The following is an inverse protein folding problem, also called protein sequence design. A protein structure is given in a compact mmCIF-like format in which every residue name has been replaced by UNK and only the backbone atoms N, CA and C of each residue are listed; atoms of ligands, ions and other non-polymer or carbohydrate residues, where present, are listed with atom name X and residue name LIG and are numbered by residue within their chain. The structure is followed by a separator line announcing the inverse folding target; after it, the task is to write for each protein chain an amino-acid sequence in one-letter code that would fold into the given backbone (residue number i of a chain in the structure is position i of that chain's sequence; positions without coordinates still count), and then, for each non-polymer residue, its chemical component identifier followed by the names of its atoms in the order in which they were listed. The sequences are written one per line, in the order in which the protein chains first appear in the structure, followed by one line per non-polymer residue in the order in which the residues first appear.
data_IF_505314882007
#
_entry.id   IF_505314882007
#
_cell.length_a   1.000
_cell.length_b   1.000
_cell.length_c   1.000
_cell.angle_alpha   90.00
_cell.angle_beta   90.00
_cell.angle_gamma   90.00
#
_symmetry.space_group_name_H-M   'P 1'
#
loop_
_entity.id
_entity.type
_entity.pdbx_description
1 polymer ?
2 non-polymer ?
3 non-polymer ?
4 non-polymer ?
5 water ?
#
# COMPACT_ATOMS: atom_id res chain seq x y z
N UNK A 1 -10.02 -8.99 18.36
CA UNK A 1 -8.98 -8.98 17.31
C UNK A 1 -9.62 -8.48 16.02
N UNK A 2 -8.89 -7.65 15.29
CA UNK A 2 -9.44 -7.19 14.00
C UNK A 2 -9.39 -8.34 13.00
N UNK A 3 -10.51 -8.62 12.35
CA UNK A 3 -10.60 -9.71 11.34
C UNK A 3 -9.76 -9.38 10.10
N UNK A 4 -9.14 -10.40 9.52
CA UNK A 4 -8.38 -10.22 8.26
C UNK A 4 -9.33 -9.75 7.17
N UNK A 5 -9.07 -8.57 6.58
CA UNK A 5 -9.96 -8.03 5.57
C UNK A 5 -9.68 -8.49 4.14
N UNK A 6 -8.60 -9.26 3.99
CA UNK A 6 -8.19 -9.75 2.66
C UNK A 6 -8.41 -11.26 2.56
N UNK A 7 -8.79 -11.69 1.37
CA UNK A 7 -9.04 -13.12 1.12
C UNK A 7 -8.23 -13.54 -0.12
N UNK A 8 -7.52 -14.64 0.02
CA UNK A 8 -6.72 -15.15 -1.10
C UNK A 8 -7.65 -15.78 -2.13
N UNK A 9 -7.59 -15.27 -3.35
CA UNK A 9 -8.40 -15.84 -4.46
C UNK A 9 -7.49 -15.90 -5.67
N UNK A 10 -7.10 -17.10 -6.08
CA UNK A 10 -6.29 -17.29 -7.30
C UNK A 10 -5.07 -16.38 -7.34
N UNK A 11 -4.34 -16.31 -6.24
CA UNK A 11 -3.07 -15.56 -6.25
C UNK A 11 -3.19 -14.12 -5.82
N UNK A 12 -4.42 -13.65 -5.67
CA UNK A 12 -4.63 -12.23 -5.28
C UNK A 12 -5.38 -12.14 -3.95
N UNK A 13 -4.91 -11.26 -3.08
CA UNK A 13 -5.62 -11.01 -1.81
C UNK A 13 -6.60 -9.86 -2.02
N UNK A 14 -7.86 -10.20 -2.21
CA UNK A 14 -8.87 -9.17 -2.49
C UNK A 14 -9.35 -8.56 -1.17
N UNK A 15 -9.59 -7.26 -1.19
CA UNK A 15 -10.10 -6.55 0.00
C UNK A 15 -11.60 -6.85 0.13
N UNK A 16 -11.89 -8.06 0.62
CA UNK A 16 -13.30 -8.52 0.71
C UNK A 16 -14.10 -7.71 1.73
N UNK A 17 -13.42 -7.08 2.69
CA UNK A 17 -14.12 -6.28 3.72
C UNK A 17 -14.87 -5.11 3.09
N UNK A 18 -14.50 -4.72 1.86
CA UNK A 18 -15.11 -3.53 1.21
C UNK A 18 -16.09 -3.91 0.08
N UNK A 19 -16.38 -5.21 -0.06
CA UNK A 19 -17.24 -5.68 -1.17
C UNK A 19 -18.64 -5.07 -1.16
N UNK A 20 -19.16 -4.73 0.03
CA UNK A 20 -20.55 -4.24 0.12
C UNK A 20 -20.57 -2.71 0.13
N UNK A 21 -19.40 -2.08 0.20
CA UNK A 21 -19.38 -0.60 0.31
C UNK A 21 -19.65 0.04 -1.04
N UNK A 22 -19.25 -0.64 -2.10
CA UNK A 22 -19.36 -0.07 -3.45
C UNK A 22 -18.75 -1.01 -4.47
N UNK A 23 -18.97 -0.74 -5.76
CA UNK A 23 -18.48 -1.69 -6.80
C UNK A 23 -17.04 -1.30 -7.14
N UNK A 24 -16.11 -1.79 -6.31
CA UNK A 24 -14.68 -1.48 -6.54
C UNK A 24 -13.90 -2.78 -6.69
N UNK A 25 -12.74 -2.69 -7.32
CA UNK A 25 -11.81 -3.83 -7.33
C UNK A 25 -10.63 -3.35 -6.48
N UNK A 26 -10.34 -4.04 -5.39
CA UNK A 26 -9.25 -3.59 -4.50
C UNK A 26 -8.58 -4.82 -3.90
N UNK A 27 -7.27 -4.70 -3.74
CA UNK A 27 -6.54 -5.83 -3.16
C UNK A 27 -5.04 -5.70 -3.15
N UNK A 28 -4.39 -6.83 -2.93
CA UNK A 28 -2.93 -6.83 -2.79
C UNK A 28 -2.44 -8.11 -3.46
N UNK A 29 -1.42 -7.95 -4.28
CA UNK A 29 -0.92 -9.13 -5.03
C UNK A 29 -0.03 -10.00 -4.13
N UNK A 30 0.30 -11.19 -4.63
CA UNK A 30 1.17 -12.14 -3.92
C UNK A 30 2.26 -12.62 -4.89
N UNK A 31 3.15 -13.47 -4.41
CA UNK A 31 4.22 -14.02 -5.30
C UNK A 31 3.64 -14.96 -6.34
N UNK A 32 2.39 -15.35 -6.16
CA UNK A 32 1.82 -16.35 -7.09
C UNK A 32 1.24 -15.74 -8.37
N UNK A 33 1.39 -16.43 -9.51
CA UNK A 33 0.66 -16.05 -10.74
C UNK A 33 1.47 -15.52 -11.91
N UNK A 34 2.76 -15.29 -11.70
CA UNK A 34 3.58 -14.66 -12.75
C UNK A 34 4.62 -15.59 -13.35
N UNK A 35 5.57 -15.01 -14.07
CA UNK A 35 6.59 -15.80 -14.81
C UNK A 35 8.01 -15.39 -14.41
N UNK A 36 8.15 -14.51 -13.42
CA UNK A 36 9.50 -14.13 -12.97
C UNK A 36 10.14 -15.28 -12.20
N UNK A 37 11.46 -15.22 -12.05
CA UNK A 37 12.18 -16.36 -11.44
C UNK A 37 13.18 -15.90 -10.39
N UNK A 38 13.77 -16.86 -9.70
CA UNK A 38 14.78 -16.56 -8.68
C UNK A 38 14.25 -15.70 -7.57
N UNK A 39 14.97 -14.62 -7.30
CA UNK A 39 14.59 -13.66 -6.23
C UNK A 39 13.24 -12.99 -6.52
N UNK A 40 12.78 -13.05 -7.76
CA UNK A 40 11.55 -12.33 -8.18
C UNK A 40 10.40 -13.29 -8.43
N UNK A 41 10.59 -14.56 -8.07
CA UNK A 41 9.55 -15.58 -8.31
C UNK A 41 8.25 -15.34 -7.51
N UNK A 42 7.06 -15.33 -8.16
CA UNK A 42 6.80 -15.43 -9.62
C UNK A 42 6.14 -14.14 -10.13
N UNK A 43 5.24 -13.57 -9.33
CA UNK A 43 4.51 -12.34 -9.73
C UNK A 43 5.25 -11.08 -9.31
N UNK A 44 6.43 -10.86 -9.88
CA UNK A 44 7.13 -9.58 -9.63
C UNK A 44 6.54 -8.48 -10.51
N UNK A 45 6.00 -7.46 -9.86
CA UNK A 45 5.34 -6.39 -10.63
C UNK A 45 6.21 -5.13 -10.54
N UNK A 46 7.36 -5.26 -9.88
CA UNK A 46 8.29 -4.11 -9.75
C UNK A 46 9.21 -3.90 -10.94
N UNK A 47 9.21 -2.67 -11.47
CA UNK A 47 10.05 -2.34 -12.66
C UNK A 47 11.40 -1.80 -12.23
N UNK A 48 11.59 -1.52 -10.95
CA UNK A 48 12.81 -0.81 -10.50
C UNK A 48 13.68 -1.69 -9.60
N UNK A 49 13.52 -3.01 -9.71
CA UNK A 49 14.23 -3.93 -8.78
C UNK A 49 15.20 -4.87 -9.52
N UNK A 50 15.60 -4.53 -10.74
CA UNK A 50 16.65 -5.29 -11.46
C UNK A 50 16.17 -6.67 -11.94
N UNK A 51 14.86 -6.85 -12.09
CA UNK A 51 14.37 -8.10 -12.73
C UNK A 51 14.46 -7.89 -14.25
N UNK A 52 14.28 -8.95 -15.02
CA UNK A 52 14.21 -8.73 -16.50
C UNK A 52 12.86 -8.06 -16.84
N UNK A 53 12.94 -6.91 -17.51
CA UNK A 53 11.72 -6.11 -17.81
C UNK A 53 10.65 -6.93 -18.52
N UNK A 54 11.04 -7.87 -19.39
CA UNK A 54 10.04 -8.61 -20.17
C UNK A 54 9.14 -9.42 -19.23
N UNK A 55 9.70 -9.91 -18.13
CA UNK A 55 8.94 -10.73 -17.17
C UNK A 55 7.99 -9.79 -16.40
N UNK A 56 8.49 -8.61 -16.03
CA UNK A 56 7.64 -7.65 -15.26
C UNK A 56 6.49 -7.16 -16.14
N UNK A 57 6.81 -6.81 -17.38
CA UNK A 57 5.74 -6.38 -18.34
C UNK A 57 4.67 -7.46 -18.48
N UNK A 58 5.09 -8.71 -18.58
CA UNK A 58 4.12 -9.81 -18.74
C UNK A 58 3.29 -9.98 -17.46
N UNK A 59 3.98 -9.94 -16.33
CA UNK A 59 3.27 -10.09 -15.04
C UNK A 59 2.22 -8.99 -14.92
N UNK A 60 2.57 -7.79 -15.37
CA UNK A 60 1.61 -6.68 -15.34
C UNK A 60 0.42 -6.98 -16.26
N UNK A 61 0.69 -7.53 -17.44
CA UNK A 61 -0.39 -7.84 -18.40
C UNK A 61 -1.29 -8.91 -17.75
N UNK A 62 -0.67 -9.89 -17.10
CA UNK A 62 -1.44 -10.99 -16.43
C UNK A 62 -2.41 -10.38 -15.39
N UNK A 63 -1.92 -9.42 -14.61
CA UNK A 63 -2.77 -8.83 -13.56
C UNK A 63 -3.88 -8.00 -14.23
N UNK A 64 -3.51 -7.26 -15.26
CA UNK A 64 -4.50 -6.41 -15.98
C UNK A 64 -5.68 -7.28 -16.44
N UNK A 65 -5.37 -8.48 -16.92
CA UNK A 65 -6.44 -9.39 -17.43
C UNK A 65 -7.25 -9.96 -16.27
N UNK A 66 -6.59 -10.27 -15.17
CA UNK A 66 -7.30 -10.83 -13.99
C UNK A 66 -8.22 -9.77 -13.39
N UNK A 67 -7.80 -8.51 -13.47
CA UNK A 67 -8.58 -7.43 -12.82
C UNK A 67 -9.54 -6.78 -13.81
N UNK A 68 -9.39 -7.06 -15.10
CA UNK A 68 -10.23 -6.42 -16.16
C UNK A 68 -9.95 -4.92 -16.10
N UNK A 69 -8.69 -4.59 -15.92
CA UNK A 69 -8.26 -3.17 -15.90
C UNK A 69 -7.07 -3.05 -16.83
N UNK A 70 -7.26 -2.56 -18.06
CA UNK A 70 -6.19 -2.50 -19.03
C UNK A 70 -5.00 -1.63 -18.59
N UNK A 71 -3.78 -2.04 -18.97
CA UNK A 71 -2.55 -1.30 -18.60
C UNK A 71 -2.63 0.18 -18.95
N UNK A 72 -3.27 0.49 -20.07
CA UNK A 72 -3.36 1.90 -20.52
C UNK A 72 -4.07 2.74 -19.45
N UNK A 73 -4.83 2.09 -18.56
CA UNK A 73 -5.62 2.86 -17.55
C UNK A 73 -4.98 2.78 -16.16
N UNK A 74 -3.85 2.09 -16.05
CA UNK A 74 -3.13 2.04 -14.75
C UNK A 74 -2.44 3.36 -14.46
N UNK A 75 -2.27 3.69 -13.18
CA UNK A 75 -1.47 4.87 -12.76
C UNK A 75 -0.49 4.39 -11.70
N UNK A 76 0.79 4.62 -11.94
CA UNK A 76 1.86 4.22 -11.00
C UNK A 76 2.62 5.49 -10.57
N UNK A 77 3.20 5.45 -9.39
CA UNK A 77 4.00 6.61 -8.94
C UNK A 77 5.47 6.25 -8.75
N UNK A 78 6.32 7.26 -8.83
CA UNK A 78 7.75 7.10 -8.52
C UNK A 78 7.84 7.36 -7.01
N UNK A 79 7.75 6.28 -6.24
CA UNK A 79 7.75 6.38 -4.77
C UNK A 79 9.12 6.83 -4.26
N UNK A 80 9.14 7.72 -3.27
CA UNK A 80 10.41 8.28 -2.74
C UNK A 80 10.45 8.21 -1.20
N UNK A 81 9.54 7.45 -0.60
CA UNK A 81 9.51 7.33 0.88
C UNK A 81 9.30 8.70 1.53
N UNK A 82 8.49 9.55 0.92
CA UNK A 82 8.13 10.84 1.56
C UNK A 82 6.60 10.86 1.78
N UNK A 83 5.99 12.04 1.78
CA UNK A 83 4.55 12.11 2.14
C UNK A 83 3.72 12.84 1.07
N UNK A 84 4.21 12.89 -0.17
CA UNK A 84 3.46 13.66 -1.18
C UNK A 84 2.28 12.87 -1.75
N UNK A 85 1.12 13.51 -1.74
CA UNK A 85 -0.11 12.88 -2.27
C UNK A 85 -0.59 13.70 -3.47
N UNK A 86 -0.88 13.02 -4.57
CA UNK A 86 -1.29 13.72 -5.80
C UNK A 86 -2.66 13.20 -6.26
N UNK A 87 -3.56 14.12 -6.61
CA UNK A 87 -4.83 13.70 -7.25
C UNK A 87 -4.50 13.36 -8.70
N UNK A 88 -4.99 12.23 -9.18
CA UNK A 88 -4.66 11.76 -10.54
C UNK A 88 -5.96 11.37 -11.27
N UNK A 89 -5.85 11.15 -12.58
CA UNK A 89 -7.01 10.68 -13.34
C UNK A 89 -6.70 10.56 -14.82
N UNK A 90 -7.59 11.09 -15.65
CA UNK A 90 -7.48 10.93 -17.12
C UNK A 90 -6.11 11.32 -17.67
N UNK A 91 -5.62 12.50 -17.35
CA UNK A 91 -4.35 13.00 -17.95
C UNK A 91 -3.14 12.16 -17.52
N UNK A 92 -3.27 11.35 -16.46
CA UNK A 92 -2.13 10.59 -15.92
C UNK A 92 -2.27 9.10 -16.26
N UNK A 93 -3.27 8.76 -17.03
CA UNK A 93 -3.46 7.33 -17.41
C UNK A 93 -2.18 6.82 -18.06
N UNK A 94 -1.72 5.65 -17.67
CA UNK A 94 -0.52 5.08 -18.31
C UNK A 94 0.78 5.44 -17.60
N UNK A 95 0.73 6.41 -16.68
CA UNK A 95 1.96 6.89 -16.02
C UNK A 95 2.69 5.75 -15.29
N UNK A 96 3.89 5.39 -15.75
CA UNK A 96 4.72 4.39 -15.03
C UNK A 96 4.39 2.96 -15.34
N UNK A 97 3.46 2.73 -16.25
CA UNK A 97 3.01 1.33 -16.50
C UNK A 97 4.17 0.50 -17.09
N UNK A 98 4.99 1.12 -17.93
CA UNK A 98 6.07 0.36 -18.62
C UNK A 98 7.48 0.82 -18.20
N UNK A 99 7.61 2.04 -17.69
CA UNK A 99 8.91 2.57 -17.21
C UNK A 99 8.70 3.30 -15.88
N UNK A 100 9.53 3.00 -14.87
CA UNK A 100 9.29 3.59 -13.52
C UNK A 100 9.39 5.10 -13.57
N UNK A 101 10.31 5.60 -14.40
CA UNK A 101 10.58 7.06 -14.46
C UNK A 101 9.37 7.81 -15.00
N UNK A 102 8.47 7.12 -15.69
CA UNK A 102 7.26 7.74 -16.28
C UNK A 102 6.16 7.87 -15.23
N UNK A 103 6.38 7.30 -14.05
CA UNK A 103 5.39 7.38 -12.97
C UNK A 103 5.23 8.78 -12.41
N UNK A 104 4.17 8.99 -11.64
CA UNK A 104 3.96 10.31 -11.00
C UNK A 104 5.22 10.67 -10.21
N UNK A 105 5.80 11.84 -10.49
CA UNK A 105 7.10 12.23 -9.89
C UNK A 105 7.08 12.33 -8.37
N UNK A 106 8.05 11.65 -7.75
CA UNK A 106 8.30 11.79 -6.30
C UNK A 106 6.99 11.87 -5.52
N UNK A 107 6.17 10.82 -5.67
CA UNK A 107 4.83 10.78 -5.06
C UNK A 107 4.64 9.42 -4.37
N UNK A 108 4.14 9.44 -3.13
CA UNK A 108 3.93 8.17 -2.40
C UNK A 108 2.44 7.86 -2.20
N UNK A 109 1.58 8.81 -2.50
CA UNK A 109 0.12 8.56 -2.42
C UNK A 109 -0.61 9.14 -3.62
N UNK A 110 -1.62 8.41 -4.11
CA UNK A 110 -2.42 8.89 -5.26
C UNK A 110 -3.91 8.68 -4.97
N UNK A 111 -4.75 9.56 -5.50
CA UNK A 111 -6.20 9.40 -5.33
C UNK A 111 -6.96 9.85 -6.59
N UNK A 112 -8.17 9.35 -6.74
CA UNK A 112 -8.95 9.69 -7.95
C UNK A 112 -10.45 9.52 -7.76
N UNK A 113 -11.23 10.17 -8.62
CA UNK A 113 -12.70 9.99 -8.69
C UNK A 113 -13.00 9.36 -10.06
N UNK A 114 -11.96 9.13 -10.87
CA UNK A 114 -12.13 8.58 -12.25
C UNK A 114 -12.43 7.09 -12.18
N UNK A 115 -13.45 6.66 -12.91
CA UNK A 115 -13.90 5.26 -12.79
C UNK A 115 -13.15 4.31 -13.72
N UNK A 116 -12.41 4.84 -14.66
CA UNK A 116 -11.75 3.98 -15.67
C UNK A 116 -10.33 3.60 -15.25
N UNK A 117 -9.78 4.28 -14.26
CA UNK A 117 -8.35 4.05 -13.91
C UNK A 117 -8.14 2.96 -12.86
N UNK A 118 -6.91 2.47 -12.77
CA UNK A 118 -6.53 1.54 -11.69
C UNK A 118 -5.35 2.21 -10.99
N UNK A 119 -5.57 2.58 -9.73
CA UNK A 119 -4.46 3.14 -8.96
C UNK A 119 -3.60 1.96 -8.50
N UNK A 120 -2.27 2.11 -8.57
CA UNK A 120 -1.35 1.05 -8.09
C UNK A 120 -0.27 1.64 -7.19
N UNK A 121 0.32 0.80 -6.33
CA UNK A 121 1.42 1.21 -5.43
C UNK A 121 2.27 -0.05 -5.24
N UNK A 122 3.59 0.10 -5.08
CA UNK A 122 4.48 -1.09 -4.99
C UNK A 122 4.99 -1.34 -3.57
N UNK A 123 5.11 -2.62 -3.21
CA UNK A 123 5.50 -2.97 -1.82
C UNK A 123 6.34 -4.23 -1.67
N UNK A 124 7.21 -4.20 -0.67
CA UNK A 124 7.91 -5.42 -0.26
C UNK A 124 8.31 -5.21 1.21
N UNK A 125 7.36 -4.82 2.08
CA UNK A 125 7.50 -4.69 3.56
C UNK A 125 6.77 -3.44 4.07
N UNK A 126 6.74 -2.40 3.25
CA UNK A 126 6.12 -1.15 3.72
C UNK A 126 4.61 -1.30 3.84
N UNK A 127 3.99 -0.37 4.54
CA UNK A 127 2.54 -0.51 4.82
C UNK A 127 1.72 0.05 3.65
N UNK A 128 0.85 -0.78 3.05
CA UNK A 128 -0.06 -0.32 2.04
C UNK A 128 -1.32 0.28 2.69
N UNK A 129 -1.54 1.57 2.46
CA UNK A 129 -2.78 2.22 2.95
C UNK A 129 -3.79 2.36 1.80
N UNK A 130 -5.04 2.07 2.08
CA UNK A 130 -6.12 2.20 1.07
C UNK A 130 -7.19 3.11 1.64
N UNK A 131 -7.77 3.95 0.78
CA UNK A 131 -8.80 4.92 1.19
C UNK A 131 -10.02 4.81 0.27
N UNK A 132 -11.21 4.86 0.87
CA UNK A 132 -12.45 4.84 0.06
C UNK A 132 -13.55 5.67 0.74
N UNK A 133 -14.08 6.66 0.02
CA UNK A 133 -15.26 7.38 0.53
C UNK A 133 -16.41 7.03 -0.43
N UNK A 134 -17.20 5.98 -0.15
CA UNK A 134 -18.22 5.52 -1.11
C UNK A 134 -19.21 6.59 -1.57
N UNK A 135 -19.60 7.46 -0.65
CA UNK A 135 -20.59 8.52 -0.96
C UNK A 135 -20.03 9.56 -1.92
N UNK A 136 -18.71 9.69 -2.05
CA UNK A 136 -18.13 10.74 -2.92
C UNK A 136 -17.40 10.11 -4.10
N UNK A 137 -17.39 8.79 -4.15
CA UNK A 137 -16.74 8.12 -5.29
C UNK A 137 -15.26 8.39 -5.33
N UNK A 138 -14.63 8.44 -4.15
CA UNK A 138 -13.19 8.78 -4.07
C UNK A 138 -12.40 7.57 -3.56
N UNK A 139 -11.34 7.22 -4.27
CA UNK A 139 -10.46 6.09 -3.87
C UNK A 139 -9.01 6.59 -3.82
N UNK A 140 -8.21 5.99 -2.95
CA UNK A 140 -6.80 6.39 -2.85
C UNK A 140 -5.87 5.30 -2.32
N UNK A 141 -4.59 5.44 -2.63
CA UNK A 141 -3.59 4.50 -2.07
C UNK A 141 -2.44 5.35 -1.51
N UNK A 142 -1.84 4.94 -0.41
CA UNK A 142 -0.63 5.60 0.11
C UNK A 142 0.41 4.58 0.56
N UNK A 143 1.66 4.82 0.22
CA UNK A 143 2.80 3.94 0.59
C UNK A 143 3.43 4.48 1.88
N UNK A 144 3.34 3.69 2.97
CA UNK A 144 3.83 4.17 4.27
C UNK A 144 4.88 3.25 4.87
N UNK A 145 6.14 3.49 4.53
CA UNK A 145 7.19 2.82 5.29
C UNK A 145 7.37 3.64 6.55
N UNK A 146 8.47 3.49 7.27
CA UNK A 146 8.53 4.25 8.54
C UNK A 146 8.52 5.75 8.23
N UNK A 147 9.14 6.13 7.12
CA UNK A 147 9.28 7.58 6.83
C UNK A 147 7.92 8.19 6.51
N UNK A 148 7.18 7.57 5.59
CA UNK A 148 5.85 8.08 5.25
C UNK A 148 4.91 8.01 6.43
N UNK A 149 5.05 6.96 7.23
CA UNK A 149 4.21 6.82 8.44
C UNK A 149 4.44 8.04 9.34
N UNK A 150 5.68 8.32 9.71
CA UNK A 150 5.97 9.41 10.66
C UNK A 150 5.83 10.80 10.00
N UNK A 151 5.89 10.86 8.66
CA UNK A 151 5.66 12.14 7.97
C UNK A 151 4.16 12.34 7.79
N UNK A 152 3.35 11.40 8.28
CA UNK A 152 1.87 11.56 8.31
C UNK A 152 1.26 11.57 6.91
N UNK A 153 1.59 10.57 6.12
CA UNK A 153 1.06 10.51 4.74
C UNK A 153 -0.45 10.20 4.76
N UNK A 154 -0.90 9.44 5.76
CA UNK A 154 -2.34 9.18 5.86
C UNK A 154 -3.09 10.49 6.07
N UNK A 155 -2.56 11.33 6.96
CA UNK A 155 -3.20 12.64 7.23
C UNK A 155 -3.16 13.53 6.00
N UNK A 156 -2.10 13.43 5.21
CA UNK A 156 -1.99 14.24 3.97
C UNK A 156 -3.14 13.87 3.05
N UNK A 157 -3.41 12.58 2.91
CA UNK A 157 -4.52 12.10 2.05
C UNK A 157 -5.84 12.63 2.62
N UNK A 158 -6.05 12.43 3.91
CA UNK A 158 -7.33 12.81 4.54
C UNK A 158 -7.56 14.33 4.38
N UNK A 159 -6.51 15.12 4.59
CA UNK A 159 -6.63 16.61 4.52
C UNK A 159 -7.02 17.02 3.10
N UNK A 160 -6.44 16.37 2.12
CA UNK A 160 -6.80 16.67 0.71
C UNK A 160 -8.26 16.32 0.46
N UNK A 161 -8.72 15.20 1.00
CA UNK A 161 -10.12 14.78 0.82
C UNK A 161 -11.05 15.78 1.54
N UNK A 162 -10.70 16.17 2.76
CA UNK A 162 -11.46 17.21 3.48
C UNK A 162 -11.63 18.45 2.58
N UNK A 163 -10.60 18.82 1.85
CA UNK A 163 -10.66 20.03 0.99
C UNK A 163 -11.59 19.79 -0.20
N UNK A 164 -11.80 18.53 -0.57
CA UNK A 164 -12.73 18.19 -1.68
C UNK A 164 -14.14 18.02 -1.11
N UNK A 165 -14.35 18.34 0.17
CA UNK A 165 -15.68 18.30 0.80
C UNK A 165 -16.03 16.97 1.44
N UNK A 166 -15.02 16.12 1.62
CA UNK A 166 -15.24 14.80 2.24
C UNK A 166 -14.90 14.86 3.72
N UNK A 167 -15.89 14.62 4.57
CA UNK A 167 -15.65 14.60 6.04
C UNK A 167 -14.82 13.37 6.39
N UNK A 168 -14.02 13.49 7.44
CA UNK A 168 -13.16 12.36 7.85
C UNK A 168 -14.02 11.17 8.31
N UNK A 169 -15.26 11.42 8.71
CA UNK A 169 -16.14 10.34 9.24
C UNK A 169 -16.74 9.53 8.08
N UNK A 170 -16.49 9.98 6.85
CA UNK A 170 -16.99 9.28 5.64
C UNK A 170 -15.86 8.51 4.95
N UNK A 171 -14.67 8.54 5.54
CA UNK A 171 -13.49 7.90 4.87
C UNK A 171 -13.18 6.55 5.51
N UNK A 172 -13.21 5.51 4.68
CA UNK A 172 -12.85 4.14 5.13
C UNK A 172 -11.38 3.89 4.78
N UNK A 173 -10.66 3.28 5.71
CA UNK A 173 -9.22 3.04 5.52
C UNK A 173 -8.95 1.54 5.66
N UNK A 174 -8.11 1.02 4.76
CA UNK A 174 -7.67 -0.38 4.92
C UNK A 174 -6.13 -0.38 5.00
N UNK A 175 -5.61 -1.29 5.82
CA UNK A 175 -4.14 -1.36 6.05
C UNK A 175 -3.72 -2.77 5.65
N UNK A 176 -2.86 -2.85 4.65
CA UNK A 176 -2.57 -4.18 4.10
C UNK A 176 -1.31 -4.88 4.61
N UNK A 177 -0.92 -6.02 3.99
CA UNK A 177 0.24 -6.75 4.45
C UNK A 177 1.52 -5.92 4.44
N UNK A 178 2.33 -6.13 5.48
CA UNK A 178 3.56 -5.34 5.68
C UNK A 178 4.46 -6.11 6.63
N UNK A 179 5.67 -5.60 6.85
CA UNK A 179 6.57 -6.26 7.83
C UNK A 179 6.01 -6.04 9.24
N UNK A 180 5.86 -7.11 9.99
CA UNK A 180 5.26 -7.01 11.32
C UNK A 180 6.31 -6.83 12.40
N UNK A 181 5.88 -6.69 13.66
CA UNK A 181 6.79 -6.43 14.80
C UNK A 181 7.60 -7.69 15.07
N UNK A 182 7.11 -8.81 14.58
CA UNK A 182 7.86 -10.08 14.70
C UNK A 182 9.19 -9.98 13.98
N UNK A 183 9.26 -9.15 12.93
CA UNK A 183 10.48 -9.11 12.09
C UNK A 183 11.06 -7.71 11.94
N UNK A 184 10.32 -6.69 12.35
CA UNK A 184 10.80 -5.31 12.10
C UNK A 184 11.33 -4.68 13.39
N UNK A 185 12.64 -4.53 13.45
CA UNK A 185 13.32 -3.94 14.64
C UNK A 185 13.94 -2.60 14.22
N UNK A 186 13.60 -1.54 14.95
CA UNK A 186 14.07 -0.18 14.59
C UNK A 186 14.88 0.44 15.72
N UNK A 187 15.44 1.59 15.41
CA UNK A 187 16.32 2.28 16.37
C UNK A 187 15.56 3.44 17.01
N UNK A 188 16.26 4.25 17.77
CA UNK A 188 15.64 5.40 18.50
C UNK A 188 15.23 6.49 17.52
N UNK A 189 15.97 6.66 16.43
CA UNK A 189 15.56 7.65 15.40
C UNK A 189 14.12 7.39 14.97
N UNK A 190 13.82 6.15 14.62
CA UNK A 190 12.45 5.81 14.14
C UNK A 190 11.47 5.97 15.31
N UNK A 191 11.79 5.39 16.45
CA UNK A 191 10.84 5.41 17.60
C UNK A 191 10.52 6.85 18.02
N UNK A 192 11.54 7.70 18.10
CA UNK A 192 11.34 9.12 18.45
C UNK A 192 10.47 9.82 17.40
N UNK A 193 10.73 9.57 16.11
CA UNK A 193 9.94 10.23 15.06
C UNK A 193 8.46 9.82 15.22
N UNK A 194 8.24 8.56 15.56
CA UNK A 194 6.86 8.07 15.75
C UNK A 194 6.25 8.73 16.98
N UNK A 195 7.05 8.86 18.05
CA UNK A 195 6.55 9.48 19.31
C UNK A 195 6.19 10.95 19.05
N UNK A 196 6.88 11.59 18.13
CA UNK A 196 6.62 13.02 17.85
C UNK A 196 5.22 13.19 17.24
N UNK A 197 4.72 12.18 16.53
CA UNK A 197 3.42 12.37 15.82
C UNK A 197 2.28 11.57 16.46
N UNK A 198 2.62 10.55 17.24
CA UNK A 198 1.55 9.79 17.95
C UNK A 198 1.30 10.41 19.33
N UNK A 199 0.03 10.68 19.64
CA UNK A 199 -0.35 11.11 20.99
C UNK A 199 -0.48 9.83 21.81
N UNK A 200 0.23 9.79 22.94
CA UNK A 200 0.22 8.58 23.75
C UNK A 200 1.34 7.65 23.35
N UNK A 201 1.40 6.49 23.98
CA UNK A 201 2.52 5.58 23.74
C UNK A 201 2.47 4.98 22.35
N UNK A 202 3.65 4.88 21.74
CA UNK A 202 3.75 4.18 20.45
C UNK A 202 3.90 2.71 20.84
N UNK A 203 3.06 1.81 20.34
CA UNK A 203 3.25 0.40 20.60
C UNK A 203 4.65 -0.06 20.12
N UNK A 204 5.44 -0.62 21.02
CA UNK A 204 6.81 -1.08 20.68
C UNK A 204 7.29 -2.04 21.77
N UNK A 205 8.25 -2.91 21.43
CA UNK A 205 8.84 -3.84 22.42
C UNK A 205 10.36 -3.74 22.30
N UNK A 206 11.03 -3.38 23.40
CA UNK A 206 12.50 -3.29 23.41
C UNK A 206 13.09 -4.71 23.32
N UNK A 207 13.99 -4.91 22.37
CA UNK A 207 14.67 -6.23 22.18
C UNK A 207 16.05 -6.10 22.81
N UNK A 208 16.66 -4.93 22.65
CA UNK A 208 18.01 -4.68 23.17
C UNK A 208 18.18 -3.16 23.19
N UNK A 209 19.32 -2.71 23.68
CA UNK A 209 19.53 -1.26 23.81
C UNK A 209 19.36 -0.58 22.45
N UNK A 210 18.41 0.34 22.34
CA UNK A 210 18.20 1.11 21.11
C UNK A 210 17.66 0.28 19.98
N UNK A 211 17.07 -0.87 20.31
CA UNK A 211 16.48 -1.77 19.30
C UNK A 211 15.06 -2.11 19.75
N UNK A 212 14.07 -1.71 18.93
CA UNK A 212 12.66 -1.90 19.32
C UNK A 212 11.85 -2.53 18.20
N UNK A 213 11.16 -3.62 18.54
CA UNK A 213 10.22 -4.22 17.58
C UNK A 213 9.01 -3.29 17.50
N UNK A 214 8.56 -2.95 16.29
CA UNK A 214 7.42 -2.01 16.12
C UNK A 214 6.43 -2.54 15.08
N UNK A 215 5.14 -2.25 15.28
CA UNK A 215 4.06 -2.61 14.32
C UNK A 215 3.65 -1.33 13.61
N UNK A 216 4.16 -1.14 12.39
CA UNK A 216 3.87 0.09 11.61
C UNK A 216 2.41 0.08 11.16
N UNK A 217 1.80 -1.09 11.05
CA UNK A 217 0.36 -1.13 10.70
C UNK A 217 -0.44 -0.44 11.81
N UNK A 218 -0.15 -0.81 13.05
CA UNK A 218 -0.88 -0.26 14.21
C UNK A 218 -0.54 1.23 14.37
N UNK A 219 0.71 1.57 14.11
CA UNK A 219 1.06 3.02 14.19
C UNK A 219 0.18 3.80 13.21
N UNK A 220 0.01 3.27 12.00
CA UNK A 220 -0.81 3.99 10.99
C UNK A 220 -2.28 4.02 11.42
N UNK A 221 -2.74 2.92 12.03
CA UNK A 221 -4.14 2.88 12.52
C UNK A 221 -4.36 3.99 13.55
N UNK A 222 -3.42 4.08 14.49
CA UNK A 222 -3.54 5.11 15.55
C UNK A 222 -3.54 6.51 14.91
N UNK A 223 -2.64 6.71 13.96
CA UNK A 223 -2.55 8.06 13.34
C UNK A 223 -3.84 8.38 12.56
N UNK A 224 -4.41 7.36 11.94
CA UNK A 224 -5.68 7.56 11.19
C UNK A 224 -6.77 7.98 12.19
N UNK A 225 -6.89 7.25 13.29
CA UNK A 225 -7.90 7.63 14.33
C UNK A 225 -7.64 9.07 14.80
N UNK A 226 -6.36 9.40 15.05
CA UNK A 226 -6.03 10.73 15.59
C UNK A 226 -6.22 11.78 14.50
N UNK A 227 -6.39 11.35 13.25
CA UNK A 227 -6.64 12.29 12.13
C UNK A 227 -8.15 12.37 11.81
N UNK A 228 -8.98 11.67 12.57
CA UNK A 228 -10.44 11.83 12.40
C UNK A 228 -11.13 10.63 11.77
N UNK A 229 -10.38 9.59 11.44
CA UNK A 229 -11.02 8.35 10.92
C UNK A 229 -11.69 7.62 12.07
N UNK A 230 -12.93 7.21 11.86
CA UNK A 230 -13.65 6.42 12.88
C UNK A 230 -12.97 5.05 12.98
N UNK A 231 -12.79 4.59 14.21
CA UNK A 231 -12.13 3.28 14.45
C UNK A 231 -12.85 2.19 13.67
N UNK A 232 -14.18 2.27 13.62
CA UNK A 232 -14.97 1.20 12.97
C UNK A 232 -14.90 1.29 11.45
N UNK A 233 -14.25 2.35 10.93
CA UNK A 233 -14.07 2.50 9.46
C UNK A 233 -12.65 2.10 9.04
N UNK A 234 -11.89 1.47 9.93
CA UNK A 234 -10.52 0.96 9.60
C UNK A 234 -10.50 -0.56 9.64
N UNK A 235 -9.94 -1.16 8.59
CA UNK A 235 -9.73 -2.64 8.61
C UNK A 235 -8.22 -2.84 8.49
N UNK A 236 -7.71 -3.93 9.05
CA UNK A 236 -6.24 -4.08 9.10
C UNK A 236 -5.85 -5.54 8.93
N UNK A 237 -4.91 -5.78 8.03
CA UNK A 237 -4.34 -7.14 7.90
C UNK A 237 -3.39 -7.42 9.07
N UNK A 238 -3.12 -8.69 9.37
CA UNK A 238 -2.08 -9.04 10.37
C UNK A 238 -0.94 -9.78 9.64
N UNK A 239 -1.04 -9.88 8.32
CA UNK A 239 -0.04 -10.65 7.55
C UNK A 239 1.31 -9.95 7.55
N UNK A 240 2.37 -10.74 7.72
CA UNK A 240 3.74 -10.20 7.73
C UNK A 240 4.45 -10.63 6.45
N UNK A 241 4.98 -9.66 5.72
CA UNK A 241 5.66 -9.94 4.44
C UNK A 241 6.90 -10.83 4.64
N UNK A 242 7.60 -10.62 5.74
CA UNK A 242 8.85 -11.38 5.99
C UNK A 242 8.53 -12.81 6.41
N UNK A 243 7.51 -12.99 7.24
CA UNK A 243 7.19 -14.35 7.74
C UNK A 243 6.59 -15.20 6.63
N UNK A 244 5.80 -14.59 5.75
CA UNK A 244 5.09 -15.39 4.71
C UNK A 244 6.01 -15.56 3.51
N UNK A 245 6.90 -16.54 3.59
CA UNK A 245 7.95 -16.70 2.56
C UNK A 245 7.39 -17.27 1.25
N UNK A 246 6.19 -17.83 1.26
CA UNK A 246 5.58 -18.32 -0.01
C UNK A 246 4.59 -17.32 -0.61
N UNK A 247 4.20 -16.30 0.15
CA UNK A 247 3.19 -15.34 -0.35
C UNK A 247 3.81 -14.00 -0.71
N UNK A 248 4.86 -13.61 0.01
CA UNK A 248 5.30 -12.22 -0.21
C UNK A 248 6.80 -12.02 -0.38
N UNK A 249 7.12 -11.01 -1.17
CA UNK A 249 8.52 -10.57 -1.27
C UNK A 249 8.76 -9.69 -0.04
N UNK A 250 9.98 -9.70 0.46
CA UNK A 250 10.35 -8.90 1.65
C UNK A 250 11.75 -8.34 1.46
N UNK A 251 11.86 -7.03 1.39
CA UNK A 251 13.18 -6.37 1.26
C UNK A 251 14.09 -6.80 2.41
N UNK A 252 13.56 -6.90 3.61
CA UNK A 252 14.39 -7.23 4.79
C UNK A 252 14.77 -8.71 4.74
N UNK A 253 13.79 -9.59 4.59
CA UNK A 253 14.10 -11.04 4.62
C UNK A 253 14.98 -11.42 3.44
N UNK A 254 14.75 -10.82 2.27
CA UNK A 254 15.46 -11.25 1.04
C UNK A 254 16.73 -10.43 0.83
N UNK A 255 17.10 -9.64 1.81
CA UNK A 255 18.38 -8.88 1.79
C UNK A 255 18.47 -7.94 0.59
N UNK A 256 17.40 -7.20 0.33
CA UNK A 256 17.45 -6.16 -0.71
C UNK A 256 17.41 -6.65 -2.14
N UNK A 257 17.28 -7.95 -2.36
CA UNK A 257 17.13 -8.48 -3.73
C UNK A 257 15.80 -9.20 -3.80
N UNK A 258 14.78 -8.49 -4.26
CA UNK A 258 13.44 -9.11 -4.24
C UNK A 258 12.49 -8.38 -5.19
N UNK A 259 11.34 -8.98 -5.38
CA UNK A 259 10.35 -8.35 -6.25
C UNK A 259 9.44 -7.40 -5.50
N UNK A 260 8.35 -7.03 -6.15
CA UNK A 260 7.37 -6.15 -5.50
C UNK A 260 5.94 -6.63 -5.73
N UNK A 261 5.13 -6.48 -4.71
CA UNK A 261 3.68 -6.70 -4.84
C UNK A 261 3.08 -5.33 -5.17
N UNK A 262 1.87 -5.37 -5.69
CA UNK A 262 1.17 -4.09 -5.87
C UNK A 262 -0.07 -4.06 -4.98
N UNK A 263 -0.34 -2.88 -4.43
CA UNK A 263 -1.68 -2.65 -3.86
C UNK A 263 -2.43 -2.05 -5.06
N UNK A 264 -3.73 -2.25 -5.12
CA UNK A 264 -4.51 -1.68 -6.24
C UNK A 264 -5.92 -1.33 -5.80
N UNK A 265 -6.47 -0.32 -6.46
CA UNK A 265 -7.89 0.04 -6.23
C UNK A 265 -8.42 0.76 -7.49
N UNK A 266 -9.63 0.39 -7.86
CA UNK A 266 -10.26 1.00 -9.03
C UNK A 266 -11.73 0.67 -8.99
N UNK A 267 -12.53 1.47 -9.70
CA UNK A 267 -13.98 1.17 -9.80
C UNK A 267 -14.21 0.02 -10.77
N UNK A 268 -15.16 -0.86 -10.45
CA UNK A 268 -15.45 -2.04 -11.28
C UNK A 268 -15.87 -1.60 -12.68
X LIG B 1 1.01 16.35 14.66
X LIG B 1 0.13 15.10 14.58
X LIG B 1 1.61 16.71 13.32
X LIG B 1 0.12 17.41 15.25
X LIG B 1 2.20 16.15 15.61
X LIG B 1 0.86 13.91 14.53
X LIG B 1 0.67 16.90 12.27
X LIG B 1 -1.14 17.44 14.62
X LIG C 1 8.81 1.48 1.07
X LIG D 1 6.84 -11.45 10.90
X LIG E 1 3.72 11.64 21.46
#
# INVERSE_FOLDING_TARGET
AMREPFKYVDGILYLQAWKELGNITAGFTTKDGGISTGSFHAMNLGLHVNDIVENVHENRRILANKLQKPLENWICSEQVHAHHVEKVGQQEKGSGVYSYEDGISKTDGIYTSNEDVLLTSCYADCVPLYFYAPSHGMIGLAHAGWKGTVQEIAKEMIQKWNAEGISSDEIHVAIGPSIGSCCYVVDDRVLTAAQEVVSGAVPHQKISDGQYAINLKEINRILCVQAGIKEEHIVMSSLCTSCEEQLFFSHRRDQGKTGRMLSFIGFKEEGSKLEHHHHHH
TRS C C1 C2 C3 N O1 O2 O3
ZN ZN
ZN ZN
CA CA
#
